data_IF_906356425583
#
_entry.id   IF_906356425583
#
_cell.length_a   1.000
_cell.length_b   1.000
_cell.length_c   1.000
_cell.angle_alpha   90.00
_cell.angle_beta   90.00
_cell.angle_gamma   90.00
#
_symmetry.space_group_name_H-M   'P 1'
#
loop_
_entity.id
_entity.type
_entity.pdbx_description
1 polymer ?
#
# COMPACT_ATOMS: atom_id res chain seq x y z
N UNK A 1 -1.63 0.88 -24.12
CA UNK A 1 -0.54 2.34 -23.51
C UNK A 1 -0.10 2.37 -22.26
N UNK A 2 1.01 2.75 -21.61
CA UNK A 2 1.19 2.44 -20.18
C UNK A 2 0.56 3.68 -19.71
N UNK A 3 -0.05 3.66 -18.83
CA UNK A 3 -0.19 4.31 -17.64
C UNK A 3 1.35 4.94 -17.13
N UNK A 4 1.54 6.02 -17.48
CA UNK A 4 2.47 6.70 -16.58
C UNK A 4 2.46 6.28 -14.60
N UNK A 5 3.00 5.53 -14.52
CA UNK A 5 2.82 4.96 -12.59
C UNK A 5 3.33 6.49 -12.38
N UNK A 6 3.02 7.35 -11.17
CA UNK A 6 3.64 7.97 -10.88
C UNK A 6 4.46 6.99 -9.28
N UNK A 7 5.42 6.65 -10.28
CA UNK A 7 6.49 6.15 -9.13
C UNK A 7 7.36 7.31 -7.98
N UNK A 8 7.05 7.12 -6.57
CA UNK A 8 7.64 7.57 -5.44
C UNK A 8 8.80 7.06 -4.94
N UNK A 9 9.51 7.65 -4.92
CA UNK A 9 10.96 7.15 -4.46
C UNK A 9 10.72 6.73 -3.21
N UNK A 10 11.33 6.11 -2.40
CA UNK A 10 11.77 5.75 -1.16
C UNK A 10 12.60 6.21 -0.46
N UNK A 11 12.81 5.87 0.89
CA UNK A 11 14.18 6.03 1.54
C UNK A 11 14.95 4.66 1.57
N UNK A 12 16.37 5.02 0.95
CA UNK A 12 17.11 4.21 0.18
C UNK A 12 18.50 4.34 -0.19
N UNK A 13 19.51 3.17 0.16
CA UNK A 13 21.12 3.82 -0.53
C UNK A 13 21.43 3.12 -0.99
N UNK A 14 22.64 2.96 -1.67
CA UNK A 14 24.04 2.28 -2.16
C UNK A 14 24.48 1.30 -0.96
N UNK A 15 24.01 -0.17 -1.27
CA UNK A 15 24.68 -1.24 -0.35
C UNK A 15 25.25 -2.12 -0.91
N UNK A 16 26.59 -2.20 -1.01
CA UNK A 16 27.69 -3.39 -1.22
C UNK A 16 27.45 -3.43 -2.38
N UNK A 17 28.53 -2.85 -3.84
CA UNK A 17 28.59 -2.89 -4.95
C UNK A 17 27.39 -2.73 -5.56
N UNK A 18 26.41 -3.14 -6.49
CA UNK A 18 25.63 -2.57 -7.60
C UNK A 18 24.19 -2.25 -6.34
N UNK A 19 24.19 -3.04 -5.05
CA UNK A 19 22.67 -2.88 -4.96
C UNK A 19 22.19 -1.68 -4.42
N UNK A 20 20.38 -1.81 -3.91
CA UNK A 20 20.19 -0.86 -3.41
C UNK A 20 19.59 -1.42 -1.67
N UNK A 21 19.78 -0.57 -0.91
CA UNK A 21 19.19 -1.24 0.29
C UNK A 21 17.48 -0.24 0.34
N UNK A 22 16.56 -0.47 0.68
CA UNK A 22 15.34 -0.26 1.18
C UNK A 22 15.02 -0.09 2.70
N UNK A 23 15.09 1.33 3.52
CA UNK A 23 15.16 1.58 4.40
C UNK A 23 13.55 1.72 5.37
N UNK A 24 12.78 1.55 4.73
CA UNK A 24 11.36 1.75 4.95
C UNK A 24 10.13 0.93 5.75
N UNK A 25 11.31 0.20 6.20
CA UNK A 25 10.56 -1.07 7.22
C UNK A 25 12.35 -2.23 7.45
N UNK A 26 12.05 -2.71 8.43
CA UNK A 26 12.89 -3.66 9.07
C UNK A 26 13.40 -4.71 8.58
N UNK A 27 12.65 -4.71 7.31
CA UNK A 27 13.27 -5.99 6.61
C UNK A 27 14.68 -5.14 6.03
N UNK A 28 15.24 -4.14 5.41
CA UNK A 28 15.97 -3.97 5.11
C UNK A 28 16.71 -4.20 3.48
N UNK A 29 15.60 -4.56 2.66
CA UNK A 29 15.66 -5.13 1.69
C UNK A 29 16.60 -4.63 0.41
N UNK A 30 18.01 -5.60 0.54
CA UNK A 30 18.74 -5.05 -0.67
C UNK A 30 18.42 -6.15 -2.10
N UNK A 31 18.24 -4.68 -3.19
CA UNK A 31 17.82 -4.86 -4.42
C UNK A 31 18.83 -5.16 -5.19
N UNK A 32 18.53 -5.91 -6.36
CA UNK A 32 19.47 -5.85 -7.82
C UNK A 32 18.09 -5.30 -8.68
N UNK A 33 18.98 -5.01 -10.03
CA UNK A 33 18.56 -4.00 -10.58
C UNK A 33 16.84 -5.39 -10.90
N UNK A 34 15.57 -4.72 -11.27
CA UNK A 34 14.26 -5.35 -11.60
C UNK A 34 14.19 -5.67 -10.00
N UNK A 35 14.80 -6.48 -9.43
CA UNK A 35 14.12 -6.93 -8.16
C UNK A 35 13.26 -6.42 -7.31
N UNK A 36 11.89 -6.91 -6.87
CA UNK A 36 11.04 -6.46 -6.18
C UNK A 36 11.64 -7.23 -4.77
N UNK A 37 11.32 -6.10 -3.23
CA UNK A 37 11.39 -6.29 -2.20
C UNK A 37 10.42 -7.20 -1.66
N UNK A 38 10.30 -7.62 -0.19
CA UNK A 38 9.69 -8.78 0.05
C UNK A 38 8.15 -8.16 0.37
N UNK A 39 7.79 -6.48 0.19
CA UNK A 39 6.41 -6.38 0.08
C UNK A 39 5.75 -6.50 -1.19
N UNK A 40 6.62 -6.86 -2.03
CA UNK A 40 6.21 -6.87 -3.42
C UNK A 40 5.54 -5.39 -4.13
N UNK A 41 5.40 -4.69 -3.69
CA UNK A 41 4.97 -3.36 -3.99
C UNK A 41 6.29 -2.19 -3.92
N UNK A 42 7.18 -2.84 -3.83
CA UNK A 42 9.06 -1.97 -3.42
C UNK A 42 9.62 -2.38 -4.90
N UNK A 43 10.56 -1.80 -6.30
CA UNK A 43 11.38 -2.43 -7.00
C UNK A 43 12.39 -1.64 -6.94
N UNK A 44 13.57 -2.09 -7.35
CA UNK A 44 14.33 -1.18 -7.62
C UNK A 44 13.84 -1.06 -9.19
N UNK A 45 14.30 -0.12 -9.87
CA UNK A 45 14.45 0.43 -11.00
C UNK A 45 15.31 1.65 -11.54
N UNK A 46 16.69 1.28 -12.21
CA UNK A 46 17.62 2.32 -12.36
C UNK A 46 18.32 1.93 -11.14
N UNK A 47 18.95 3.05 -10.29
CA UNK A 47 19.07 4.13 -9.80
C UNK A 47 18.71 4.19 -7.95
N UNK A 48 17.24 3.72 -8.39
CA UNK A 48 16.15 4.01 -7.19
C UNK A 48 14.89 2.59 -7.23
N UNK A 49 15.01 2.90 -5.75
CA UNK A 49 14.12 1.98 -5.31
C UNK A 49 12.51 2.84 -5.26
N UNK A 50 11.86 2.03 -5.99
CA UNK A 50 10.00 2.89 -6.00
C UNK A 50 8.88 2.14 -5.53
N UNK A 51 7.82 2.89 -5.40
CA UNK A 51 6.58 2.23 -4.91
C UNK A 51 5.94 1.82 -6.54
N UNK A 52 5.90 0.16 -6.52
CA UNK A 52 4.96 0.19 -7.66
C UNK A 52 3.31 0.30 -7.72
N UNK A 53 3.12 0.52 -6.38
CA UNK A 53 1.24 0.20 -5.81
C UNK A 53 0.95 1.82 -6.07
N UNK A 54 1.63 2.92 -5.90
CA UNK A 54 1.07 4.37 -5.94
C UNK A 54 -0.09 4.14 -6.40
N UNK A 55 -1.23 4.97 -6.14
CA UNK A 55 -2.41 5.47 -6.98
C UNK A 55 -3.60 4.23 -6.94
N UNK A 56 -2.78 2.82 -6.35
CA UNK A 56 -3.76 1.38 -6.43
C UNK A 56 -4.01 1.33 -5.10
N UNK A 57 -5.55 0.36 -5.28
CA UNK A 57 -6.03 0.02 -3.44
C UNK A 57 -6.66 -1.12 -3.67
N UNK A 58 -6.91 -1.74 -2.82
CA UNK A 58 -8.24 -3.20 -2.48
C UNK A 58 -8.53 -2.77 -1.34
N UNK A 59 -9.90 -3.53 -1.15
CA UNK A 59 -10.59 -4.10 -0.32
C UNK A 59 -11.61 -2.80 -0.01
N UNK A 60 -12.40 -1.98 -0.72
CA UNK A 60 -12.96 -0.70 -0.60
C UNK A 60 -14.24 -1.00 0.08
N UNK A 61 -14.06 -0.89 1.64
CA UNK A 61 -15.33 -1.48 2.41
C UNK A 61 -15.98 0.10 3.20
N UNK A 62 -17.32 0.68 3.81
CA UNK A 62 -17.99 1.43 3.89
C UNK A 62 -18.43 0.94 5.42
N UNK A 63 -17.58 1.21 6.42
CA UNK A 63 -17.87 0.25 7.96
C UNK A 63 -18.37 1.26 8.98
N UNK A 64 -19.20 0.92 9.71
CA UNK A 64 -19.02 1.98 10.92
C UNK A 64 -17.82 2.17 11.56
N UNK A 65 -17.58 3.48 12.52
CA UNK A 65 -16.41 3.34 12.85
C UNK A 65 -16.26 2.23 14.04
N UNK A 66 -17.50 1.84 14.82
CA UNK A 66 -16.89 1.20 15.58
C UNK A 66 -16.05 -0.60 15.37
N UNK A 67 -15.98 -0.40 14.14
CA UNK A 67 -14.84 -1.59 13.23
C UNK A 67 -13.88 -1.46 13.89
N UNK A 68 -13.22 0.20 13.81
CA UNK A 68 -12.01 0.56 14.15
C UNK A 68 -11.58 0.14 15.67
N UNK A 69 -10.06 -0.23 15.57
CA UNK A 69 -9.78 0.34 17.47
C UNK A 69 -9.26 0.95 18.06
N UNK A 70 -10.95 2.32 17.89
CA UNK A 70 -9.99 3.65 18.61
C UNK A 70 -11.69 3.95 19.62
N UNK A 71 -11.44 4.47 20.67
CA UNK A 71 -11.95 4.54 21.82
C UNK A 71 -12.80 5.59 21.36
N UNK A 72 -14.31 5.64 21.79
CA UNK A 72 -15.21 6.78 21.21
C UNK A 72 -14.68 7.98 20.72
N UNK A 73 -14.34 7.08 19.48
CA UNK A 73 -14.06 8.08 18.05
C UNK A 73 -15.14 8.62 17.14
N UNK A 74 -15.83 9.24 17.50
CA UNK A 74 -16.72 10.23 15.90
C UNK A 74 -18.10 8.65 16.21
N UNK A 75 -18.87 8.59 17.35
CA UNK A 75 -19.69 7.36 17.16
C UNK A 75 -20.94 7.43 16.45
N UNK A 76 -21.03 6.07 15.95
CA UNK A 76 -22.08 6.02 15.12
C UNK A 76 -21.57 6.43 13.29
N UNK A 77 -20.39 7.56 13.16
CA UNK A 77 -20.43 7.98 11.71
C UNK A 77 -19.78 6.32 10.95
N UNK A 78 -19.68 6.94 10.04
CA UNK A 78 -19.02 5.66 8.55
C UNK A 78 -17.38 6.54 8.10
N UNK A 79 -16.91 5.45 7.99
CA UNK A 79 -15.41 5.33 7.78
C UNK A 79 -15.50 4.30 6.10
N UNK A 80 -14.65 5.38 5.04
CA UNK A 80 -14.30 4.48 4.34
C UNK A 80 -13.35 3.72 4.24
N UNK A 81 -13.08 2.44 3.99
CA UNK A 81 -11.70 1.77 4.12
C UNK A 81 -11.35 1.03 2.91
N UNK A 82 -10.15 1.20 2.92
CA UNK A 82 -9.14 0.36 2.02
C UNK A 82 -8.09 -0.06 2.53
N UNK A 83 -7.06 -0.66 1.75
CA UNK A 83 -5.76 -1.17 1.62
C UNK A 83 -5.09 -0.86 0.30
N UNK A 84 -3.59 -1.85 0.86
CA UNK A 84 -3.08 -1.93 -0.44
C UNK A 84 -2.24 -3.24 -0.52
N UNK A 85 -2.43 -4.01 -1.65
CA UNK A 85 -1.46 -4.94 -1.66
C UNK A 85 0.02 -5.13 -1.33
N UNK A 86 0.36 -6.36 -0.92
CA UNK A 86 1.73 -6.23 -0.70
C UNK A 86 1.80 -6.02 1.34
N UNK A 87 2.56 -6.76 2.04
CA UNK A 87 3.23 -6.20 3.14
C UNK A 87 4.30 -6.60 3.90
N UNK A 88 5.16 -5.77 4.32
CA UNK A 88 6.37 -6.18 5.13
C UNK A 88 6.31 -7.52 5.92
N UNK A 89 5.66 -7.87 6.50
CA UNK A 89 5.38 -9.00 7.03
C UNK A 89 4.51 -10.13 6.97
N UNK A 90 5.54 -11.61 7.28
CA UNK A 90 5.31 -12.68 6.88
C UNK A 90 4.17 -13.97 7.66
N UNK A 91 3.18 -13.40 8.19
CA UNK A 91 2.13 -13.57 9.27
C UNK A 91 1.83 -15.28 8.27
N UNK A 92 2.23 -15.54 9.68
CA UNK A 92 1.76 -16.94 9.42
C UNK A 92 -0.56 -17.24 9.22
N UNK A 93 -0.87 -16.23 9.96
CA UNK A 93 -2.18 -16.34 10.21
C UNK A 93 -2.74 -15.16 10.04
N UNK A 94 -2.41 -14.70 8.21
CA UNK A 94 -3.09 -13.25 7.65
C UNK A 94 -4.07 -13.57 7.52
N UNK A 95 -5.37 -13.00 7.85
CA UNK A 95 -6.91 -12.57 7.88
C UNK A 95 -6.81 -12.36 6.12
N UNK A 96 -5.90 -11.03 5.82
CA UNK A 96 -6.34 -10.77 4.84
C UNK A 96 -4.69 -10.95 3.62
N UNK A 97 -4.60 -12.56 3.65
CA UNK A 97 -3.09 -12.71 2.54
C UNK A 97 -3.51 -12.94 1.93
N UNK A 98 -4.68 -12.99 0.93
CA UNK A 98 -4.83 -12.71 -0.35
C UNK A 98 -4.27 -11.89 -0.74
N UNK A 99 -4.16 -10.75 -0.22
CA UNK A 99 -4.01 -9.15 -0.58
C UNK A 99 -2.29 -8.88 -0.31
N UNK A 100 -2.33 -9.44 1.06
CA UNK A 100 -0.57 -9.30 1.63
C UNK A 100 0.08 -9.82 1.18
N UNK A 101 -0.45 -10.73 0.84
CA UNK A 101 1.07 -11.66 -0.06
C UNK A 101 0.69 -11.98 -1.66
N UNK A 102 0.18 -10.89 -2.01
CA UNK A 102 0.05 -10.77 -3.51
C UNK A 102 1.22 -10.49 -4.45
N UNK A 103 1.71 -11.10 -5.62
CA UNK A 103 2.83 -10.67 -6.15
C UNK A 103 1.85 -9.63 -7.30
N UNK A 104 0.79 -10.21 -8.03
CA UNK A 104 -0.11 -9.35 -9.00
C UNK A 104 -0.78 -8.51 -8.32
N UNK A 105 -0.18 -7.43 -7.86
CA UNK A 105 -0.77 -6.22 -7.41
C UNK A 105 -1.76 -5.81 -8.34
N UNK A 106 -1.08 -5.38 -9.97
CA UNK A 106 -2.60 -5.18 -10.40
C UNK A 106 -4.09 -5.44 -10.89
N UNK A 107 -3.62 -6.99 -11.02
CA UNK A 107 -5.14 -7.50 -11.00
C UNK A 107 -5.99 -7.57 -9.71
N UNK A 108 -5.45 -7.84 -8.46
CA UNK A 108 -5.80 -7.00 -7.10
C UNK A 108 -6.44 -5.79 -6.55
N UNK A 109 -5.93 -4.80 -7.73
CA UNK A 109 -6.45 -3.30 -7.15
C UNK A 109 -6.78 -2.62 -8.26
N UNK A 110 -7.64 -2.10 -7.55
CA UNK A 110 -8.35 -0.47 -8.19
C UNK A 110 -7.65 0.64 -8.17
N UNK A 111 -7.76 1.52 -9.73
CA UNK A 111 -6.98 2.83 -9.75
C UNK A 111 -7.86 3.97 -8.86
N UNK A 112 -7.27 3.88 -7.52
CA UNK A 112 -7.52 4.96 -6.85
C UNK A 112 -6.40 5.95 -5.95
N UNK A 113 -6.59 7.23 -7.10
CA UNK A 113 -5.54 8.28 -6.22
C UNK A 113 -6.16 8.59 -5.14
N UNK A 114 -5.02 9.68 -4.25
CA UNK A 114 -5.60 9.97 -2.94
C UNK A 114 -6.67 10.82 -2.64
N UNK A 115 -6.94 11.33 -3.91
CA UNK A 115 -8.00 12.79 -4.06
C UNK A 115 -9.39 11.77 -4.66
N UNK A 116 -9.34 10.87 -5.39
CA UNK A 116 -10.48 10.10 -5.42
C UNK A 116 -10.97 9.61 -4.63
N UNK A 117 -10.23 8.89 -3.49
CA UNK A 117 -10.16 8.20 -2.32
C UNK A 117 -11.43 9.55 -1.24
N UNK A 118 -10.55 10.30 -1.06
CA UNK A 118 -11.05 11.59 -0.28
C UNK A 118 -12.68 11.88 -0.89
N UNK A 119 -12.76 11.97 -2.10
CA UNK A 119 -13.99 12.49 -2.82
C UNK A 119 -14.98 11.06 -2.47
N UNK A 120 -14.45 10.10 -2.61
CA UNK A 120 -15.28 8.86 -2.46
C UNK A 120 -15.54 8.59 -1.16
N UNK A 121 -15.02 9.15 -0.08
CA UNK A 121 -15.46 9.05 1.49
C UNK A 121 -16.72 10.20 1.46
N UNK A 122 -16.38 11.86 0.72
CA UNK A 122 -17.10 12.59 0.97
C UNK A 122 -18.53 12.57 0.14
N UNK A 123 -18.74 11.87 -1.17
CA UNK A 123 -20.29 11.48 -1.48
C UNK A 123 -20.81 10.42 -0.73
N UNK A 124 -19.72 9.46 -0.27
CA UNK A 124 -20.54 8.11 0.54
C UNK A 124 -21.03 8.71 1.57
N UNK A 125 -20.81 10.13 1.80
CA UNK A 125 -21.25 10.28 3.28
C UNK A 125 -20.08 9.76 4.51
N UNK A 126 -18.90 9.97 4.57
CA UNK A 126 -17.89 8.92 5.19
C UNK A 126 -17.50 10.03 5.94
N UNK A 127 -17.10 10.38 7.38
CA UNK A 127 -17.06 11.54 8.11
C UNK A 127 -15.02 11.04 8.05
N UNK A 128 -14.49 10.02 7.89
CA UNK A 128 -13.20 9.32 7.75
C UNK A 128 -12.88 8.33 7.13
N UNK A 129 -12.02 8.22 6.66
CA UNK A 129 -10.96 7.22 5.54
C UNK A 129 -9.97 6.96 7.07
N UNK A 130 -10.17 4.98 6.96
CA UNK A 130 -9.55 4.05 7.10
C UNK A 130 -8.29 3.43 5.48
N UNK A 131 -6.84 3.56 6.20
CA UNK A 131 -6.09 3.03 5.09
C UNK A 131 -5.25 2.24 6.21
N UNK A 132 -5.35 0.64 5.53
CA UNK A 132 -4.58 -0.08 6.29
C UNK A 132 -3.52 -0.80 5.06
#
# INVERSE_FOLDING_TARGET
MSANVHVVPGRWHHFEGERLQCDLCPRHCQLKEGQRAFCFVRQRQGDEIVLTSYGLATGFCIDPIEKKPLNHFFPGSSVLSFGTAGCNLGCRFCQNWDISKARDVERLSERATPRQVAEAAERAGCQSVAFT
#
